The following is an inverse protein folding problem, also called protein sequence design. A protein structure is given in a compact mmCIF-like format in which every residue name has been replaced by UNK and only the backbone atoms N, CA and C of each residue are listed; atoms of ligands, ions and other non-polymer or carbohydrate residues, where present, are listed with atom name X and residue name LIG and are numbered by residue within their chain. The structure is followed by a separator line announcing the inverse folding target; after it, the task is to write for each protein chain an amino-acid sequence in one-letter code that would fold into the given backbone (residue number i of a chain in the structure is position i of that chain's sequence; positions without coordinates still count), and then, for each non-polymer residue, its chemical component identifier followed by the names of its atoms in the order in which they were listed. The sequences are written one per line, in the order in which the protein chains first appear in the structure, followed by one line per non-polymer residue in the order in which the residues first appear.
data_IF_102679495192
#
_entry.id   IF_102679495192
#
_cell.length_a   1.000
_cell.length_b   1.000
_cell.length_c   1.000
_cell.angle_alpha   90.00
_cell.angle_beta   90.00
_cell.angle_gamma   90.00
#
_symmetry.space_group_name_H-M   'P 1'
#
loop_
_entity.id
_entity.type
_entity.pdbx_description
1 polymer ?
#
# COMPACT_ATOMS: atom_id res chain seq x y z
N UNK A 1 -20.67 16.86 -5.73
CA UNK A 1 -21.32 15.92 -5.57
C UNK A 1 -20.97 14.84 -6.59
N UNK A 2 -20.77 14.38 -7.60
CA UNK A 2 -20.51 13.03 -8.70
C UNK A 2 -19.13 12.81 -8.52
N UNK A 3 -18.11 13.60 -8.51
CA UNK A 3 -16.98 13.45 -8.34
C UNK A 3 -16.31 13.31 -6.68
N UNK A 4 -16.94 13.50 -5.77
CA UNK A 4 -16.80 13.24 -4.49
C UNK A 4 -17.18 11.69 -4.04
N UNK A 5 -18.50 11.34 -4.66
CA UNK A 5 -19.00 10.14 -4.55
C UNK A 5 -18.29 8.99 -5.27
N UNK A 6 -17.87 9.47 -6.32
CA UNK A 6 -16.99 8.53 -6.85
C UNK A 6 -15.25 8.22 -6.27
N UNK A 7 -15.01 9.57 -5.82
CA UNK A 7 -13.40 9.21 -5.09
C UNK A 7 -13.97 8.31 -4.04
N UNK A 8 -15.07 8.97 -3.04
CA UNK A 8 -15.28 7.67 -1.58
C UNK A 8 -15.70 6.28 -2.10
N UNK A 9 -16.23 5.66 -3.54
CA UNK A 9 -15.91 4.52 -3.90
C UNK A 9 -15.45 4.22 -4.05
N UNK A 10 -14.11 4.77 -4.74
CA UNK A 10 -12.66 4.21 -4.56
C UNK A 10 -11.68 3.89 -3.44
N UNK A 11 -12.05 4.74 -2.70
CA UNK A 11 -11.09 4.66 -1.45
C UNK A 11 -11.70 3.65 -0.55
N UNK A 12 -13.24 3.78 -0.37
CA UNK A 12 -13.91 2.51 0.49
C UNK A 12 -13.76 0.90 -0.44
N UNK A 13 -13.86 0.93 -1.63
CA UNK A 13 -13.62 -0.06 -2.85
C UNK A 13 -11.75 -0.65 -2.64
N UNK A 14 -11.06 0.26 -2.30
CA UNK A 14 -9.68 -0.14 -2.15
C UNK A 14 -9.22 -0.72 -1.03
N UNK A 15 -9.98 0.34 0.48
CA UNK A 15 -9.90 -0.17 1.80
C UNK A 15 -10.11 -1.86 1.77
N UNK A 16 -11.46 -1.93 1.65
CA UNK A 16 -12.06 -3.46 2.04
C UNK A 16 -11.06 -4.59 0.83
N UNK A 17 -10.89 -4.06 -0.43
CA UNK A 17 -10.16 -4.93 -1.18
C UNK A 17 -8.70 -5.62 -0.36
N UNK A 18 -8.26 -4.30 0.21
CA UNK A 18 -6.54 -4.15 1.40
C UNK A 18 -7.19 -5.16 2.32
N UNK A 19 -8.36 -4.53 3.29
CA UNK A 19 -8.05 -6.22 4.27
C UNK A 19 -8.63 -7.47 3.78
N UNK A 20 -9.56 -7.95 2.57
CA UNK A 20 -9.76 -9.28 1.96
C UNK A 20 -8.27 -9.78 1.93
N UNK A 21 -7.56 -8.67 1.31
CA UNK A 21 -6.07 -9.34 0.61
C UNK A 21 -5.11 -9.34 1.51
N UNK A 22 -5.37 -8.42 2.56
CA UNK A 22 -4.15 -8.90 3.56
C UNK A 22 -4.25 -10.36 4.49
N UNK A 23 -5.94 -9.89 4.84
CA UNK A 23 -6.14 -11.45 5.67
C UNK A 23 -5.51 -13.17 5.07
N UNK A 24 -5.55 -12.88 3.21
CA UNK A 24 -4.91 -14.16 3.35
C UNK A 24 -3.42 -15.13 3.34
N UNK A 25 -4.03 -16.19 4.14
CA UNK A 25 -2.71 -16.81 4.70
C UNK A 25 -1.43 -16.31 4.52
N UNK A 26 -1.14 -16.38 3.23
CA UNK A 26 0.46 -15.73 2.50
C UNK A 26 0.54 -14.18 2.68
N UNK A 27 -0.17 -13.55 2.45
CA UNK A 27 0.24 -12.45 2.25
C UNK A 27 0.71 -11.51 2.96
N UNK A 28 -0.13 -11.96 4.46
CA UNK A 28 0.63 -11.04 5.63
C UNK A 28 2.43 -11.09 5.83
N UNK A 29 2.94 -12.22 5.98
CA UNK A 29 4.32 -12.53 6.33
C UNK A 29 5.04 -11.94 5.34
N UNK A 30 4.88 -12.02 3.62
CA UNK A 30 4.97 -11.46 2.52
C UNK A 30 5.72 -10.02 2.68
N UNK A 31 4.20 -9.07 3.40
CA UNK A 31 4.18 -7.69 3.26
C UNK A 31 4.79 -7.19 4.47
N UNK A 32 4.70 -7.88 5.78
CA UNK A 32 5.78 -7.71 6.78
C UNK A 32 7.50 -7.57 6.12
N UNK A 33 8.08 -8.88 5.50
CA UNK A 33 8.77 -9.00 4.89
C UNK A 33 9.51 -8.20 4.21
N UNK A 34 8.66 -7.55 2.93
CA UNK A 34 9.07 -6.45 2.04
C UNK A 34 8.83 -4.76 3.18
N UNK A 35 8.24 -5.20 3.89
CA UNK A 35 8.11 -3.70 5.02
C UNK A 35 9.61 -3.44 5.68
N UNK A 36 10.22 -5.06 6.34
CA UNK A 36 11.21 -4.99 7.50
C UNK A 36 12.42 -5.05 6.83
N UNK A 37 12.63 -5.67 5.67
CA UNK A 37 14.11 -5.68 4.67
C UNK A 37 14.03 -5.04 4.06
N UNK A 38 13.07 -4.27 3.34
CA UNK A 38 12.99 -3.35 2.20
C UNK A 38 12.77 -1.77 2.18
N UNK A 39 11.82 -1.75 3.53
CA UNK A 39 11.72 -0.09 4.33
C UNK A 39 10.16 -0.09 3.58
N UNK A 40 9.49 -0.84 2.62
CA UNK A 40 8.21 -0.51 1.65
C UNK A 40 7.47 -0.28 2.67
N UNK A 41 6.79 1.25 2.11
CA UNK A 41 5.25 1.06 2.82
C UNK A 41 4.41 0.13 1.85
N UNK A 42 3.82 -1.10 2.62
CA UNK A 42 2.53 -1.77 3.09
C UNK A 42 1.60 -0.99 2.32
N UNK A 43 1.14 -0.04 2.71
CA UNK A 43 -0.09 0.98 1.77
C UNK A 43 0.12 0.89 0.08
N UNK A 44 1.36 0.95 0.33
CA UNK A 44 1.70 1.61 -1.01
C UNK A 44 2.04 0.19 -2.23
N UNK A 45 2.72 -1.14 -1.33
CA UNK A 45 2.15 -2.44 -1.87
C UNK A 45 0.59 -2.57 -2.42
N UNK A 46 -0.16 -2.52 -1.36
CA UNK A 46 -1.18 -2.92 -1.53
C UNK A 46 -1.80 -2.24 -2.73
N UNK A 47 -1.45 -0.39 -2.53
CA UNK A 47 -1.80 0.12 -3.51
C UNK A 47 -2.16 0.08 -5.15
N UNK A 48 -0.28 -0.67 -5.57
CA UNK A 48 0.04 -1.13 -6.30
C UNK A 48 -0.42 -2.02 -7.38
N UNK A 49 -0.78 -3.35 -6.31
CA UNK A 49 -1.89 -4.35 -6.79
C UNK A 49 -2.96 -3.80 -6.74
N UNK A 50 -3.46 -2.86 -6.12
CA UNK A 50 -5.37 -2.92 -6.39
C UNK A 50 -4.96 -1.79 -7.81
N UNK A 51 -4.71 -1.25 -7.89
CA UNK A 51 -4.88 -0.70 -9.17
C UNK A 51 -4.49 -0.90 -10.56
N UNK A 52 -3.26 -2.09 -10.11
CA UNK A 52 -2.86 -2.59 -11.43
C UNK A 52 -4.27 -4.00 -11.76
N UNK A 53 -5.13 -4.43 -10.89
CA UNK A 53 -6.25 -4.81 -10.98
C UNK A 53 -7.70 -4.48 -11.48
N UNK A 54 -7.06 -3.27 -11.18
CA UNK A 54 -8.38 -2.34 -11.59
C UNK A 54 -8.05 -1.56 -13.49
N UNK A 55 -6.92 -1.96 -13.94
CA UNK A 55 -6.54 -1.76 -14.59
C UNK A 55 -5.82 -0.24 -15.49
N UNK A 56 -5.24 0.00 -13.89
CA UNK A 56 -4.57 1.72 -13.75
C UNK A 56 -2.78 1.38 -14.07
N UNK A 57 -2.36 2.02 -15.13
CA UNK A 57 -1.12 1.77 -14.75
C UNK A 57 -0.49 2.87 -14.18
N UNK A 58 0.77 2.32 -13.24
CA UNK A 58 0.85 3.96 -12.81
C UNK A 58 2.59 3.87 -12.77
N UNK A 59 3.11 4.72 -13.50
CA UNK A 59 4.70 5.06 -13.88
C UNK A 59 5.00 5.99 -12.60
N UNK A 60 6.67 6.19 -12.44
CA UNK A 60 7.15 6.83 -11.99
C UNK A 60 7.33 7.94 -11.12
N UNK A 61 6.03 8.88 -12.48
CA UNK A 61 5.93 9.62 -12.29
C UNK A 61 4.61 10.12 -10.96
N UNK A 62 3.43 8.96 -11.39
CA UNK A 62 2.31 9.32 -10.43
C UNK A 62 3.15 8.41 -9.39
N UNK A 63 3.76 7.16 -9.29
CA UNK A 63 4.18 7.29 -7.77
C UNK A 63 4.86 8.25 -6.68
N UNK A 64 6.17 9.29 -7.39
CA UNK A 64 6.19 10.48 -6.58
C UNK A 64 5.02 11.27 -6.59
N UNK A 65 4.45 11.63 -6.77
CA UNK A 65 3.22 12.20 -6.62
C UNK A 65 2.40 11.68 -5.63
N UNK A 66 2.13 10.47 -5.52
CA UNK A 66 1.64 9.54 -4.72
C UNK A 66 2.44 9.94 -3.04
N UNK A 67 3.57 9.30 -3.07
CA UNK A 67 4.38 9.50 -2.30
C UNK A 67 4.76 10.48 -1.74
N UNK A 68 4.59 11.82 -2.50
CA UNK A 68 4.90 13.43 -2.14
C UNK A 68 3.40 13.53 -0.85
N UNK A 69 2.18 13.22 -1.54
CA UNK A 69 1.10 13.73 -1.17
C UNK A 69 1.12 13.01 -0.01
N UNK A 70 0.84 11.50 0.20
CA UNK A 70 0.84 10.92 1.52
C UNK A 70 1.65 10.55 2.70
N UNK A 71 3.13 12.22 2.45
CA UNK A 71 4.65 11.90 3.16
C UNK A 71 4.14 11.79 4.62
N UNK A 72 3.22 12.96 4.86
CA UNK A 72 2.58 13.20 6.20
C UNK A 72 2.38 12.18 7.21
N UNK A 73 0.76 11.71 6.27
CA UNK A 73 0.09 10.25 6.62
C UNK A 73 1.06 9.23 6.71
N UNK A 74 1.99 8.92 6.20
CA UNK A 74 3.08 8.14 6.23
C UNK A 74 3.96 7.91 7.27
N UNK A 75 4.51 9.16 7.39
CA UNK A 75 5.41 9.65 9.12
C UNK A 75 4.47 9.38 10.20
N UNK A 76 2.89 9.80 10.10
CA UNK A 76 2.05 9.40 11.60
C UNK A 76 1.94 7.92 11.75
N UNK A 77 1.66 7.17 10.34
CA UNK A 77 1.72 5.53 10.56
C UNK A 77 2.90 5.36 11.01
N UNK A 78 4.09 5.66 10.92
CA UNK A 78 4.95 4.81 11.10
C UNK A 78 5.24 5.35 12.69
N UNK A 79 5.36 6.47 13.04
CA UNK A 79 5.38 7.02 14.08
C UNK A 79 4.55 6.21 15.09
N UNK A 80 3.18 5.73 15.15
CA UNK A 80 2.47 4.86 15.85
C UNK A 80 2.78 3.54 15.98
N UNK A 81 3.39 3.02 14.80
CA UNK A 81 4.19 1.66 14.74
C UNK A 81 5.57 1.60 15.62
N UNK A 82 5.80 2.54 15.27
CA UNK A 82 6.75 2.98 16.67
C UNK A 82 6.56 3.16 17.88
N UNK A 83 5.67 3.34 18.55
CA UNK A 83 5.68 3.70 19.90
C UNK A 83 4.58 2.19 20.59
N UNK A 84 3.41 1.61 19.06
CA UNK A 84 2.96 0.65 19.34
C UNK A 84 4.12 -0.83 19.75
N UNK A 85 4.88 -0.70 18.71
CA UNK A 85 6.25 -1.55 19.47
C UNK A 85 6.81 -1.95 20.34
N UNK A 86 6.89 -0.24 20.52
CA UNK A 86 7.26 0.16 22.42
C UNK A 86 6.85 -0.43 23.43
N UNK A 87 5.43 -0.32 23.46
CA UNK A 87 4.37 -0.92 24.49
C UNK A 87 4.17 -2.14 24.22
N UNK A 88 4.63 -2.75 23.28
CA UNK A 88 4.44 -4.37 23.26
C UNK A 88 5.59 -4.46 24.00
N UNK A 89 6.94 -4.00 23.53
CA UNK A 89 8.01 -4.39 24.81
C UNK A 89 7.90 -4.59 26.26
N UNK A 90 7.25 -3.52 26.62
CA UNK A 90 6.81 -2.71 27.56
C UNK A 90 5.44 -3.44 28.68
N UNK A 91 4.92 -4.28 27.78
CA UNK A 91 3.70 -4.94 28.57
C UNK A 91 2.70 -3.93 28.84
N UNK A 92 2.78 -3.06 28.19
CA UNK A 92 1.45 -2.07 28.37
C UNK A 92 0.20 -2.67 27.29
N UNK A 93 -0.26 -3.57 28.32
CA UNK A 93 -1.44 -3.79 26.86
C UNK A 93 -2.63 -3.01 26.51
N UNK A 94 -2.96 -1.94 27.77
CA UNK A 94 -3.92 -0.93 27.08
C UNK A 94 -3.61 0.40 25.95
N UNK A 95 -1.83 0.71 26.07
CA UNK A 95 -1.45 1.15 25.78
C UNK A 95 -1.28 0.38 24.22
N UNK A 96 -1.17 -0.27 23.70
CA UNK A 96 -0.52 -1.42 22.63
C UNK A 96 -1.71 -1.47 21.99
N UNK A 97 -3.33 -1.56 22.33
CA UNK A 97 -4.45 -1.68 21.76
C UNK A 97 -4.62 -0.05 21.29
N UNK A 98 -4.65 1.01 21.88
CA UNK A 98 -5.15 1.88 21.47
C UNK A 98 -4.08 2.74 20.40
N UNK A 99 -2.95 2.56 20.82
CA UNK A 99 -1.71 2.28 19.26
C UNK A 99 -2.42 1.74 17.97
N UNK A 100 -2.88 0.78 18.03
CA UNK A 100 -3.45 -0.34 17.37
C UNK A 100 -4.32 0.32 16.74
N UNK A 101 -5.34 0.48 17.24
CA UNK A 101 -6.52 1.27 16.87
C UNK A 101 -6.04 2.73 15.88
N UNK A 102 -5.56 3.73 16.88
CA UNK A 102 -4.93 4.89 15.84
C UNK A 102 -3.84 4.63 14.21
N UNK A 103 -2.97 3.28 14.75
CA UNK A 103 -2.30 3.30 13.10
C UNK A 103 -3.04 2.47 12.35
N UNK A 104 -4.63 1.87 12.49
CA UNK A 104 -5.30 1.56 11.67
C UNK A 104 -6.13 2.58 10.77
N UNK A 105 -6.66 3.24 11.58
CA UNK A 105 -7.02 4.66 11.39
C UNK A 105 -6.35 5.66 10.68
N UNK A 106 -4.96 5.29 10.58
CA UNK A 106 -3.73 6.48 10.52
C UNK A 106 -3.50 5.64 9.02
N UNK A 107 -3.53 4.00 8.90
CA UNK A 107 -3.55 3.78 7.60
C UNK A 107 -4.33 4.03 6.09
N UNK A 108 -6.15 3.88 7.30
CA UNK A 108 -7.22 4.14 5.76
C UNK A 108 -7.35 5.81 5.53
N UNK A 109 -6.50 6.82 6.57
CA UNK A 109 -6.27 7.50 5.75
C UNK A 109 -5.39 7.71 4.69
N UNK A 110 -4.07 7.38 5.01
CA UNK A 110 -3.11 7.05 4.06
C UNK A 110 -3.08 6.36 2.59
N UNK A 111 -4.45 5.42 2.71
CA UNK A 111 -5.02 4.91 1.51
C UNK A 111 -6.27 6.26 0.86
N UNK A 112 -6.75 6.45 1.88
CA UNK A 112 -7.96 7.53 1.17
C UNK A 112 -6.77 8.60 0.44
N UNK A 113 -5.68 9.39 1.09
CA UNK A 113 -4.84 9.94 0.77
C UNK A 113 -4.47 9.67 -1.01
N UNK A 114 -3.99 8.42 -0.62
CA UNK A 114 -3.46 7.56 -1.81
C UNK A 114 -4.07 7.59 -3.03
N UNK A 115 -5.25 7.15 -2.66
CA UNK A 115 -6.53 7.08 -4.04
C UNK A 115 -6.72 8.62 -4.21
N UNK A 116 -6.95 9.45 -3.59
CA UNK A 116 -7.30 11.24 -3.85
C UNK A 116 -6.25 11.23 -4.55
N UNK A 117 -4.81 10.81 -4.47
CA UNK A 117 -3.37 11.59 -5.53
C UNK A 117 -4.31 11.02 -6.63
N UNK A 118 -4.41 9.60 -7.08
CA UNK A 118 -4.89 9.13 -8.40
C UNK A 118 -5.86 10.00 -9.15
N UNK A 119 -6.79 10.39 -8.61
CA UNK A 119 -7.91 11.04 -9.20
C UNK A 119 -7.99 11.75 -10.94
N UNK A 120 -6.64 12.25 -10.72
CA UNK A 120 -6.09 13.06 -11.96
C UNK A 120 -6.03 12.15 -13.28
N UNK A 121 -5.90 10.99 -12.57
CA UNK A 121 -5.24 9.72 -13.63
C UNK A 121 -6.69 9.00 -13.83
N UNK A 122 -7.32 9.04 -13.63
CA UNK A 122 -8.81 8.49 -13.89
C UNK A 122 -10.02 8.71 -15.03
N UNK A 123 -10.50 8.41 -15.77
CA UNK A 123 -9.80 7.19 -16.26
C UNK A 123 -8.64 6.97 -17.07
N UNK A 124 -7.61 6.53 -16.78
CA UNK A 124 -6.50 6.61 -18.26
C UNK A 124 -6.96 4.90 -18.75
N UNK A 125 -7.40 5.15 -19.83
CA UNK A 125 -8.65 3.72 -20.95
C UNK A 125 -7.40 2.50 -20.52
N UNK A 126 -8.71 1.53 -20.09
CA UNK A 126 -7.89 0.33 -19.71
C UNK A 126 -6.75 -0.30 -20.19
N UNK A 127 -5.82 0.14 -20.09
CA UNK A 127 -4.07 -0.71 -21.03
C UNK A 127 -4.03 -2.02 -20.06
N UNK A 128 -3.70 -2.78 -20.99
CA UNK A 128 -3.46 -4.14 -20.55
C UNK A 128 -2.09 -4.23 -19.20
N UNK A 129 -2.30 -3.98 -18.13
CA UNK A 129 -1.15 -3.39 -17.31
C UNK A 129 -0.13 -4.68 -17.34
N UNK A 130 0.86 -4.65 -17.47
CA UNK A 130 1.76 -5.68 -16.91
C UNK A 130 1.56 -6.24 -15.98
N UNK A 131 1.31 -7.48 -14.72
CA UNK A 131 1.70 -8.06 -14.21
C UNK A 131 3.12 -7.16 -13.12
N UNK A 132 1.95 -7.20 -11.89
CA UNK A 132 3.62 -6.41 -11.20
C UNK A 132 4.43 -5.08 -11.60
N UNK A 133 3.58 -4.22 -12.74
CA UNK A 133 4.24 -3.43 -13.43
C UNK A 133 4.08 -2.02 -12.13
N UNK A 134 3.07 -2.22 -11.32
CA UNK A 134 2.94 -0.58 -10.61
C UNK A 134 3.63 -1.08 -9.77
N UNK A 135 4.11 -2.24 -9.30
CA UNK A 135 4.34 -2.80 -8.03
C UNK A 135 6.34 -2.76 -8.31
N UNK A 136 6.46 -2.79 -9.57
CA UNK A 136 8.48 -2.55 -9.80
C UNK A 136 8.38 -0.78 -10.26
N UNK A 137 7.29 -0.31 -10.71
CA UNK A 137 7.48 1.19 -10.70
C UNK A 137 7.42 1.94 -9.23
N UNK A 138 6.94 1.11 -8.13
CA UNK A 138 6.89 1.61 -6.68
C UNK A 138 8.09 1.50 -6.14
N UNK A 139 8.64 -0.08 -6.35
CA UNK A 139 9.93 -0.69 -5.63
C UNK A 139 11.60 0.46 -6.13
N UNK A 140 11.26 0.63 -7.47
CA UNK A 140 12.49 1.19 -8.34
C UNK A 140 12.49 2.50 -7.76
N UNK A 141 11.02 3.44 -7.09
CA UNK A 141 11.42 4.76 -6.39
C UNK A 141 11.87 5.00 -5.47
N UNK A 142 12.27 3.81 -4.62
CA UNK A 142 11.93 3.58 -3.41
C UNK A 142 13.46 3.16 -3.27
N UNK A 143 13.93 1.89 -3.84
CA UNK A 143 15.24 1.83 -3.63
C UNK A 143 15.72 2.44 -3.78
N UNK A 144 17.13 2.03 -2.80
CA UNK A 144 18.36 2.72 -2.40
C UNK A 144 19.50 2.69 -3.57
N UNK A 145 19.61 1.08 -4.25
CA UNK A 145 20.26 0.58 -5.36
C UNK A 145 19.09 -0.23 -6.24
N UNK A 146 19.91 -0.47 -7.36
CA UNK A 146 19.41 -1.66 -8.25
C UNK A 146 19.39 -2.84 -7.35
N UNK A 147 20.04 -3.35 -6.89
CA UNK A 147 20.35 -4.95 -6.17
C UNK A 147 19.06 -4.80 -5.71
N UNK A 148 19.17 -3.94 -4.18
CA UNK A 148 18.04 -3.76 -3.47
C UNK A 148 16.73 -3.83 -4.23
N UNK A 149 16.72 -3.60 -5.12
CA UNK A 149 15.17 -3.36 -5.85
C UNK A 149 14.53 -4.51 -6.63
N UNK A 150 15.98 -5.28 -7.07
CA UNK A 150 16.14 -6.48 -7.76
C UNK A 150 15.25 -7.76 -6.45
N UNK A 151 16.13 -7.59 -5.25
CA UNK A 151 16.03 -8.68 -3.83
C UNK A 151 14.46 -8.43 -3.93
N UNK A 152 13.80 -7.35 -4.00
CA UNK A 152 12.93 -6.67 -2.97
C UNK A 152 11.49 -7.06 -4.30
N UNK A 153 11.86 -7.13 -5.71
CA UNK A 153 10.92 -7.45 -6.86
C UNK A 153 10.73 -9.10 -6.95
N UNK A 154 11.95 -10.09 -6.50
CA UNK A 154 11.96 -11.25 -6.37
C UNK A 154 11.05 -11.54 -5.35
N UNK A 155 11.38 -10.94 -3.92
CA UNK A 155 10.24 -10.93 -3.30
C UNK A 155 9.08 -11.11 -2.93
N UNK A 156 8.47 -10.28 -4.14
CA UNK A 156 6.72 -9.52 -4.09
C UNK A 156 7.11 -10.27 -5.21
N UNK A 157 7.17 -10.68 -5.80
CA UNK A 157 6.55 -11.55 -7.02
C UNK A 157 6.03 -12.64 -6.83
N UNK A 158 5.96 -13.21 -5.33
CA UNK A 158 4.58 -14.61 -4.99
C UNK A 158 3.31 -13.61 -5.04
N UNK A 159 3.15 -11.55 -4.72
CA UNK A 159 1.99 -11.62 -4.46
C UNK A 159 0.87 -11.44 -5.49
N UNK A 160 1.89 -11.07 -6.56
CA UNK A 160 1.31 -10.88 -7.76
C UNK A 160 0.29 -12.36 -8.29
N UNK A 161 0.94 -13.42 -7.96
CA UNK A 161 0.39 -14.72 -8.17
C UNK A 161 -0.88 -14.60 -7.10
N UNK A 162 -0.51 -14.48 -6.28
CA UNK A 162 -1.92 -14.07 -5.19
C UNK A 162 -2.87 -13.37 -5.30
N UNK A 163 -2.45 -12.61 -5.91
CA UNK A 163 -3.74 -11.34 -6.49
C UNK A 163 -4.25 -11.93 -7.90
N UNK A 164 -3.57 -12.58 -8.70
CA UNK A 164 -4.74 -13.00 -9.62
C UNK A 164 -5.57 -14.47 -9.29
N UNK A 165 -5.39 -15.22 -8.50
CA UNK A 165 -6.20 -16.40 -7.72
C UNK A 165 -7.12 -15.79 -7.22
N UNK A 166 -7.27 -15.18 -5.71
CA UNK A 166 -8.39 -14.19 -5.24
C UNK A 166 -9.23 -13.45 -5.95
N UNK A 167 -9.46 -12.97 -7.20
CA UNK A 167 -10.30 -12.63 -8.07
C UNK A 167 -10.90 -11.18 -7.18
N UNK A 168 -10.21 -10.61 -6.36
CA UNK A 168 -11.08 -9.89 -4.95
C UNK A 168 -11.59 -9.12 -5.75
#
# INVERSE_FOLDING_TARGET
MVKEQLLQHHQDNFWDWSCVFYEAAQVKPLLLKLQDSYQLNVNYVLLALWTEQQGIAMDAVIWKKVIREGLQASQAVSGLRHRRRQAKHLGQKDEYKKLLSLELKGEKLLQQQAVKSLLPFWPIVPNSVEPMSNLRFYIQTQAQSRIEAEEALQQASELGGIVQKLQV
#
